data_IF_069187700431
#
_entry.id   IF_069187700431
#
_cell.length_a   1.000
_cell.length_b   1.000
_cell.length_c   1.000
_cell.angle_alpha   90.00
_cell.angle_beta   90.00
_cell.angle_gamma   90.00
#
_symmetry.space_group_name_H-M   'P 1'
#
loop_
_entity.id
_entity.type
_entity.pdbx_description
1 polymer ?
#
# COMPACT_ATOMS: atom_id res chain seq x y z
N UNK A 1 30.17 -25.19 -7.38
CA UNK A 1 30.46 -23.63 -6.77
C UNK A 1 30.84 -23.65 -5.10
N UNK A 2 30.47 -24.67 -4.49
CA UNK A 2 31.22 -25.19 -3.42
C UNK A 2 32.78 -25.29 -2.90
N UNK A 3 33.23 -25.90 -3.98
CA UNK A 3 34.75 -26.00 -4.25
C UNK A 3 35.60 -24.52 -4.64
N UNK A 4 34.80 -23.70 -4.83
CA UNK A 4 35.69 -22.22 -5.00
C UNK A 4 35.25 -21.31 -3.77
N UNK A 5 34.16 -21.62 -2.94
CA UNK A 5 33.54 -20.80 -1.71
C UNK A 5 34.30 -20.22 -0.88
N UNK A 6 35.75 -20.88 -0.82
CA UNK A 6 36.32 -19.94 0.17
C UNK A 6 37.34 -19.36 -0.75
N UNK A 7 37.68 -19.26 -2.11
CA UNK A 7 38.23 -18.64 -2.98
C UNK A 7 37.73 -17.16 -3.11
N UNK A 8 36.67 -17.18 -3.25
CA UNK A 8 35.39 -16.06 -3.40
C UNK A 8 34.57 -15.56 -2.14
N UNK A 9 35.50 -16.06 -1.18
CA UNK A 9 34.78 -15.25 0.08
C UNK A 9 33.63 -15.90 0.59
N UNK A 10 32.95 -17.27 0.10
CA UNK A 10 31.53 -16.89 0.06
C UNK A 10 31.15 -18.12 1.44
N UNK A 11 30.49 -17.06 2.28
CA UNK A 11 29.84 -18.29 3.60
C UNK A 11 28.53 -18.50 3.52
N UNK A 12 28.13 -19.60 3.57
CA UNK A 12 27.27 -20.51 3.35
C UNK A 12 26.68 -20.48 4.75
N UNK A 13 24.62 -20.59 5.14
CA UNK A 13 24.05 -21.37 6.26
C UNK A 13 24.60 -22.85 6.26
N UNK A 14 24.61 -23.20 7.59
CA UNK A 14 25.48 -24.61 8.02
C UNK A 14 23.81 -25.89 7.57
N UNK A 15 22.59 -24.87 7.90
CA UNK A 15 21.47 -25.69 7.48
C UNK A 15 20.34 -25.45 5.91
N UNK A 16 19.88 -26.11 5.98
CA UNK A 16 18.63 -25.97 4.32
C UNK A 16 18.00 -24.64 4.73
N UNK A 17 17.39 -24.25 3.60
CA UNK A 17 18.15 -23.60 2.55
C UNK A 17 19.43 -23.00 2.43
N UNK A 18 20.41 -24.02 2.02
CA UNK A 18 21.76 -23.21 2.52
C UNK A 18 22.04 -21.78 2.23
N UNK A 19 21.65 -20.83 2.35
CA UNK A 19 21.85 -19.63 1.27
C UNK A 19 22.74 -18.86 1.92
N UNK A 20 23.32 -18.16 0.96
CA UNK A 20 24.33 -17.32 0.84
C UNK A 20 24.42 -16.18 1.97
N UNK A 21 25.03 -16.31 3.37
CA UNK A 21 25.60 -15.10 4.29
C UNK A 21 26.49 -14.48 4.19
N UNK A 22 27.74 -14.31 3.53
CA UNK A 22 28.37 -13.68 3.10
C UNK A 22 29.50 -13.65 1.59
N UNK A 23 29.59 -12.58 1.08
CA UNK A 23 31.18 -12.93 0.23
C UNK A 23 31.99 -11.92 0.22
N UNK A 24 32.94 -12.10 -0.54
CA UNK A 24 34.45 -11.43 -0.34
C UNK A 24 33.64 -10.22 -0.30
N UNK A 25 32.48 -9.42 -1.31
CA UNK A 25 32.94 -7.94 -1.86
C UNK A 25 31.14 -7.35 -0.95
N UNK A 26 30.53 -8.36 -0.16
CA UNK A 26 29.14 -7.77 0.63
C UNK A 26 28.94 -8.63 1.87
N UNK A 27 28.96 -7.68 2.62
CA UNK A 27 29.04 -8.30 4.09
C UNK A 27 27.52 -8.85 4.32
N UNK A 28 27.31 -9.33 5.63
CA UNK A 28 26.43 -10.23 6.28
C UNK A 28 25.54 -8.95 6.23
N UNK A 29 25.26 -8.27 6.72
CA UNK A 29 24.75 -6.81 7.24
C UNK A 29 23.62 -6.39 5.92
N UNK A 30 25.04 -6.24 4.44
CA UNK A 30 24.61 -5.42 3.63
C UNK A 30 23.70 -6.82 3.06
N UNK A 31 23.66 -7.99 2.90
CA UNK A 31 22.89 -9.21 2.25
C UNK A 31 21.55 -9.13 3.43
N UNK A 32 21.48 -9.17 4.57
CA UNK A 32 20.74 -8.85 5.49
C UNK A 32 19.42 -7.62 5.05
N UNK A 33 20.12 -6.09 4.71
CA UNK A 33 19.39 -5.56 4.18
C UNK A 33 19.14 -5.39 2.69
N UNK A 34 19.89 -6.40 1.73
CA UNK A 34 19.09 -6.53 0.52
C UNK A 34 17.87 -7.34 0.46
N UNK A 35 18.07 -8.42 1.29
CA UNK A 35 16.56 -9.30 1.74
C UNK A 35 15.55 -8.72 2.34
N UNK A 36 16.20 -7.49 3.14
CA UNK A 36 14.65 -7.00 3.91
C UNK A 36 14.08 -5.87 2.52
N UNK A 37 14.54 -5.10 1.89
CA UNK A 37 14.37 -4.84 0.65
C UNK A 37 13.84 -5.18 -0.22
N UNK A 38 13.85 -6.64 -0.55
CA UNK A 38 13.40 -7.61 -1.64
C UNK A 38 12.35 -7.77 -1.07
N UNK A 39 11.67 -8.01 0.14
CA UNK A 39 10.42 -8.25 1.26
C UNK A 39 9.58 -6.95 1.38
N UNK A 40 9.99 -6.04 1.60
CA UNK A 40 9.38 -4.64 0.78
C UNK A 40 8.88 -4.44 -0.31
N UNK A 41 9.82 -4.81 -1.14
CA UNK A 41 9.00 -4.60 -2.83
C UNK A 41 8.12 -5.73 -2.98
N UNK A 42 8.30 -6.62 -2.60
CA UNK A 42 7.03 -7.83 -2.78
C UNK A 42 5.95 -7.67 -2.03
N UNK A 43 6.52 -7.14 -0.65
CA UNK A 43 4.74 -6.60 -0.10
C UNK A 43 4.23 -5.15 -0.42
N UNK A 44 4.71 -4.27 -1.10
CA UNK A 44 3.92 -2.87 -1.42
C UNK A 44 3.98 -2.50 -3.18
N UNK A 45 5.67 -3.09 -3.56
CA UNK A 45 5.76 -2.46 -5.31
C UNK A 45 4.99 -3.49 -5.59
N UNK A 46 5.41 -4.64 -5.23
CA UNK A 46 5.19 -6.20 -6.44
C UNK A 46 3.93 -6.22 -6.07
N UNK A 47 2.77 -5.81 -4.90
CA UNK A 47 1.48 -5.83 -4.75
C UNK A 47 0.37 -4.95 -5.27
N UNK A 48 -0.36 -5.57 -6.16
CA UNK A 48 -1.14 -4.52 -7.24
C UNK A 48 -2.02 -3.85 -6.39
N UNK A 49 -2.31 -4.04 -5.27
CA UNK A 49 -3.03 -3.34 -4.30
C UNK A 49 -2.47 -2.32 -3.84
N UNK A 50 -1.11 -1.93 -3.55
CA UNK A 50 0.06 -0.71 -3.18
C UNK A 50 0.74 -0.02 -4.08
N UNK A 51 0.70 -0.94 -5.43
CA UNK A 51 1.81 -0.91 -6.69
C UNK A 51 2.03 0.33 -6.93
N UNK A 52 0.65 1.00 -7.13
CA UNK A 52 0.90 2.56 -7.96
C UNK A 52 1.09 3.71 -7.11
N UNK A 53 0.94 3.75 -5.66
CA UNK A 53 0.70 4.02 -4.48
C UNK A 53 2.36 4.10 -4.17
N UNK A 54 3.41 3.26 -3.85
CA UNK A 54 4.86 3.19 -3.49
C UNK A 54 5.36 3.51 -4.99
N UNK A 55 4.76 3.21 -6.04
CA UNK A 55 5.44 3.80 -7.43
C UNK A 55 5.69 5.44 -6.88
N UNK A 56 4.96 5.82 -7.11
CA UNK A 56 4.56 7.48 -7.04
C UNK A 56 5.35 8.45 -5.44
N UNK A 57 5.33 7.28 -4.78
CA UNK A 57 6.26 7.62 -3.30
C UNK A 57 7.81 7.03 -3.66
N UNK A 58 7.94 6.88 -4.50
CA UNK A 58 10.03 6.55 -4.64
C UNK A 58 10.25 7.75 -5.82
N UNK A 59 9.14 8.00 -6.94
CA UNK A 59 9.19 8.94 -7.37
C UNK A 59 9.48 10.11 -6.74
N UNK A 60 8.87 10.61 -5.95
CA UNK A 60 8.47 11.83 -5.23
C UNK A 60 9.77 11.87 -4.55
N UNK A 61 10.59 10.73 -4.04
CA UNK A 61 11.30 10.29 -2.77
C UNK A 61 12.55 9.60 -2.84
N UNK A 62 13.74 9.63 -4.01
CA UNK A 62 14.41 8.40 -4.27
C UNK A 62 14.98 7.45 -3.01
N UNK A 63 15.05 8.07 -1.39
CA UNK A 63 15.04 7.61 -0.21
C UNK A 63 13.45 6.83 0.00
N UNK A 64 12.87 6.69 -0.31
CA UNK A 64 11.53 6.34 0.26
C UNK A 64 11.46 4.83 0.96
N UNK A 65 12.12 4.44 -0.09
CA UNK A 65 12.22 2.47 0.32
C UNK A 65 13.00 2.70 1.50
N UNK A 66 14.23 3.33 1.56
CA UNK A 66 15.25 3.27 2.84
C UNK A 66 14.81 3.46 3.73
N UNK A 67 13.59 4.61 3.94
CA UNK A 67 13.42 5.13 5.11
C UNK A 67 11.88 4.13 5.83
N UNK A 68 11.23 3.74 4.46
CA UNK A 68 10.31 3.31 4.76
C UNK A 68 10.92 1.81 5.81
N UNK A 69 11.99 1.32 5.18
CA UNK A 69 12.48 0.17 5.50
C UNK A 69 12.99 0.27 7.41
N UNK A 70 13.19 1.27 7.28
CA UNK A 70 13.94 1.82 8.70
C UNK A 70 12.88 1.31 9.71
N UNK A 71 11.63 2.82 9.26
CA UNK A 71 10.45 2.69 9.89
C UNK A 71 9.76 1.01 10.34
N UNK A 72 9.72 0.16 9.08
CA UNK A 72 9.18 -1.21 9.27
C UNK A 72 10.22 -1.73 10.41
N UNK A 73 11.59 -1.66 10.18
CA UNK A 73 12.09 -2.32 11.00
C UNK A 73 12.17 -2.06 12.88
N UNK A 74 12.25 -0.62 12.95
CA UNK A 74 11.94 0.07 13.96
C UNK A 74 10.52 -0.56 14.78
N UNK A 75 9.59 -0.75 14.39
CA UNK A 75 8.20 -1.53 14.37
C UNK A 75 8.27 -2.83 14.69
N UNK A 76 9.68 -3.52 14.39
CA UNK A 76 9.57 -5.05 14.16
C UNK A 76 8.49 -5.53 13.21
N UNK A 77 8.11 -4.60 11.93
CA UNK A 77 6.95 -5.98 11.06
C UNK A 77 7.98 -5.79 9.93
N UNK A 78 9.14 -5.90 9.89
CA UNK A 78 9.71 -6.31 8.47
C UNK A 78 9.58 -7.75 8.10
N UNK A 79 10.36 -8.50 9.02
CA UNK A 79 10.26 -10.06 8.88
C UNK A 79 9.35 -10.84 9.78
N UNK A 80 8.11 -9.80 9.67
CA UNK A 80 6.69 -10.69 10.37
C UNK A 80 5.86 -10.70 9.00
N UNK A 81 5.12 -11.50 8.93
CA UNK A 81 3.94 -11.53 7.82
C UNK A 81 3.03 -11.06 8.15
N UNK A 82 2.53 -10.14 6.91
CA UNK A 82 1.51 -9.18 7.05
C UNK A 82 0.30 -9.10 6.20
N UNK A 83 -0.97 -9.38 6.28
CA UNK A 83 -2.16 -9.07 5.81
C UNK A 83 -2.16 -7.98 4.79
N UNK A 84 -2.90 -8.30 3.79
CA UNK A 84 -2.88 -7.39 2.92
C UNK A 84 -3.75 -5.73 3.79
N UNK A 85 -4.59 -6.25 4.53
CA UNK A 85 -5.05 -5.27 5.56
C UNK A 85 -4.01 -4.55 6.11
N UNK A 86 -3.53 -5.25 7.05
CA UNK A 86 -2.16 -4.74 7.44
C UNK A 86 -1.28 -3.54 7.02
N UNK A 87 -0.81 -4.48 5.60
CA UNK A 87 0.12 -3.70 5.29
C UNK A 87 -0.50 -1.96 4.48
N UNK A 88 -1.67 -2.53 4.37
CA UNK A 88 -2.57 -0.94 3.86
C UNK A 88 -2.45 -0.27 4.87
N UNK A 89 -2.66 -0.29 6.63
CA UNK A 89 -2.62 0.60 7.50
C UNK A 89 -1.52 0.94 7.86
N UNK A 90 -0.27 0.06 7.94
CA UNK A 90 0.97 0.93 7.88
C UNK A 90 1.46 1.75 7.20
N UNK A 91 1.02 1.37 5.55
CA UNK A 91 1.05 2.13 4.28
C UNK A 91 0.81 3.74 4.55
N UNK A 92 -0.47 3.68 5.14
CA UNK A 92 -1.20 4.43 5.40
C UNK A 92 -1.17 5.42 6.71
N UNK A 93 0.06 5.02 8.01
CA UNK A 93 0.00 5.54 8.99
C UNK A 93 1.17 6.10 8.58
N UNK A 94 2.26 5.55 8.16
CA UNK A 94 3.66 5.77 7.23
C UNK A 94 3.40 7.30 6.25
N UNK A 95 2.62 6.89 5.70
CA UNK A 95 2.35 8.38 4.95
C UNK A 95 1.54 9.24 5.64
N UNK A 96 0.31 8.95 6.37
CA UNK A 96 -0.33 10.38 7.03
C UNK A 96 0.90 10.90 8.23
N UNK A 97 1.93 10.34 8.51
CA UNK A 97 3.25 10.63 9.44
C UNK A 97 4.03 11.89 8.74
N UNK A 98 4.97 11.24 7.23
CA UNK A 98 5.63 11.38 6.30
C UNK A 98 5.86 12.16 5.29
N UNK A 99 4.32 11.65 4.54
CA UNK A 99 4.11 12.17 3.34
C UNK A 99 2.57 12.46 3.55
N UNK A 100 2.04 13.54 4.42
CA UNK A 100 0.84 13.71 4.50
C UNK A 100 -0.06 13.79 3.20
N UNK A 101 0.51 14.92 1.88
CA UNK A 101 0.12 15.06 0.72
C UNK A 101 -0.69 13.13 -0.28
N UNK A 102 0.14 12.35 0.41
CA UNK A 102 -0.39 10.93 -0.36
C UNK A 102 -1.37 10.14 0.59
N UNK A 103 -1.80 10.79 2.23
CA UNK A 103 -2.67 10.29 3.01
C UNK A 103 -4.38 9.98 2.04
N UNK A 104 -4.97 10.65 1.30
CA UNK A 104 -6.09 10.44 0.13
C UNK A 104 -5.71 9.00 -0.89
N UNK A 105 -4.44 9.17 -1.58
CA UNK A 105 -4.03 8.36 -1.95
C UNK A 105 -3.76 6.92 -1.57
N UNK A 106 -3.41 6.71 -0.49
CA UNK A 106 -3.57 5.89 0.58
C UNK A 106 -4.51 5.35 0.44
N UNK A 107 -5.74 6.00 0.27
CA UNK A 107 -7.06 6.11 1.26
C UNK A 107 -7.57 5.20 -0.38
N UNK A 108 -7.24 5.76 -0.95
CA UNK A 108 -8.05 5.10 -2.37
C UNK A 108 -7.29 4.35 -2.71
N UNK A 109 -6.12 4.06 -2.54
CA UNK A 109 -5.82 2.69 -2.84
C UNK A 109 -6.39 1.49 -2.14
N UNK A 110 -6.54 1.69 -0.77
CA UNK A 110 -7.35 0.77 0.17
C UNK A 110 -8.79 0.59 -0.53
N UNK A 111 -9.71 1.63 -0.73
CA UNK A 111 -10.79 1.49 -1.34
C UNK A 111 -10.59 0.06 -2.45
N UNK A 112 -9.93 1.08 -3.65
CA UNK A 112 -9.83 0.17 -4.71
C UNK A 112 -9.69 -1.22 -4.93
N UNK A 113 -8.42 -1.86 -3.89
CA UNK A 113 -8.00 -2.77 -2.67
C UNK A 113 -8.98 -3.76 -2.62
N UNK A 114 -10.55 -3.51 -2.55
CA UNK A 114 -11.55 -4.08 -1.45
C UNK A 114 -11.30 -4.14 -0.28
N UNK A 115 -10.70 -3.49 0.33
CA UNK A 115 -10.40 -3.47 1.91
C UNK A 115 -11.84 -3.06 2.48
N UNK A 116 -11.86 -3.14 3.45
CA UNK A 116 -12.87 -2.94 4.12
C UNK A 116 -13.30 -1.68 5.01
N UNK A 117 -14.34 -0.89 4.11
CA UNK A 117 -14.85 0.78 4.86
C UNK A 117 -14.98 0.94 6.65
N UNK A 118 -15.31 -0.05 6.88
CA UNK A 118 -15.30 0.23 8.54
C UNK A 118 -13.87 0.52 9.15
N UNK A 119 -12.58 -0.19 8.45
CA UNK A 119 -11.78 -0.48 8.69
C UNK A 119 -10.72 0.70 8.31
N UNK A 120 -11.40 1.56 7.06
CA UNK A 120 -10.65 2.89 6.41
C UNK A 120 -10.30 3.56 7.39
N UNK A 121 -8.77 4.38 7.51
CA UNK A 121 -8.28 4.82 8.83
C UNK A 121 -8.68 6.43 8.43
N UNK A 122 -8.83 6.57 7.42
CA UNK A 122 -9.37 8.05 6.71
C UNK A 122 -10.92 8.33 6.87
N UNK A 123 -11.23 9.40 7.18
CA UNK A 123 -12.17 10.07 7.25
C UNK A 123 -13.28 10.08 5.43
N UNK A 124 -14.47 9.55 5.77
CA UNK A 124 -15.35 8.90 4.74
C UNK A 124 -16.72 9.39 5.16
N UNK A 125 -17.38 9.61 3.95
CA UNK A 125 -19.13 9.52 3.93
C UNK A 125 -19.45 8.28 3.17
N UNK A 126 -20.02 7.22 3.89
CA UNK A 126 -21.28 6.28 3.45
C UNK A 126 -22.47 7.30 3.29
N UNK A 127 -22.72 7.00 2.02
CA UNK A 127 -23.98 8.02 1.52
C UNK A 127 -25.00 7.06 1.57
N UNK A 128 -26.06 6.93 2.19
CA UNK A 128 -27.41 5.92 1.70
C UNK A 128 -28.29 7.33 1.50
N UNK A 129 -28.08 8.62 1.04
CA UNK A 129 -28.39 9.65 1.10
C UNK A 129 -28.26 10.10 -0.49
N UNK A 130 -29.33 11.04 -0.99
CA UNK A 130 -29.10 11.70 -1.82
C UNK A 130 -27.67 12.54 -2.19
N UNK A 131 -27.56 12.08 -3.93
CA UNK A 131 -25.79 13.07 -3.93
C UNK A 131 -26.10 14.10 -4.52
N UNK A 132 -25.43 14.92 -3.75
CA UNK A 132 -25.11 16.60 -3.53
C UNK A 132 -25.57 17.33 -5.22
N UNK A 133 -26.57 18.00 -5.68
CA UNK A 133 -26.75 18.44 -6.89
C UNK A 133 -25.69 18.56 -7.44
N UNK A 134 -24.56 19.20 -6.87
CA UNK A 134 -23.22 20.15 -7.66
C UNK A 134 -21.90 18.38 -8.11
N UNK A 135 -22.49 17.18 -7.77
CA UNK A 135 -21.71 16.31 -7.74
C UNK A 135 -22.39 15.43 -9.11
N UNK A 136 -23.94 16.32 -9.45
CA UNK A 136 -24.72 14.90 -10.29
C UNK A 136 -24.00 14.93 -11.84
N UNK A 137 -23.54 16.10 -12.22
CA UNK A 137 -22.46 15.59 -13.63
C UNK A 137 -21.38 14.88 -13.48
N UNK A 138 -20.55 14.44 -12.63
CA UNK A 138 -19.44 13.45 -12.46
C UNK A 138 -19.90 11.84 -12.26
N UNK A 139 -20.78 11.93 -11.77
CA UNK A 139 -21.68 10.49 -11.36
C UNK A 139 -22.62 10.00 -12.25
N UNK A 140 -23.57 10.89 -12.60
CA UNK A 140 -24.79 10.79 -13.88
C UNK A 140 -24.28 9.56 -14.23
N UNK A 141 -23.27 9.46 -15.16
CA UNK A 141 -23.06 8.72 -16.46
C UNK A 141 -22.20 7.21 -15.78
N UNK A 142 -22.52 7.09 -14.27
CA UNK A 142 -22.00 5.87 -13.92
C UNK A 142 -22.65 5.11 -12.66
N UNK A 143 -23.73 6.33 -12.08
CA UNK A 143 -24.78 6.07 -11.19
C UNK A 143 -25.25 5.36 -11.59
N UNK A 144 -26.19 3.82 -11.07
CA UNK A 144 -27.29 2.76 -10.81
C UNK A 144 -28.05 2.94 -9.48
N UNK A 145 -29.06 3.01 -9.18
CA UNK A 145 -29.97 3.21 -8.76
C UNK A 145 -29.52 1.84 -7.10
N UNK A 146 -28.59 0.72 -7.61
CA UNK A 146 -28.51 -0.16 -6.58
C UNK A 146 -27.16 -0.09 -6.23
N UNK A 147 -26.58 1.11 -6.67
CA UNK A 147 -24.85 1.27 -6.12
C UNK A 147 -25.47 1.79 -5.15
N UNK A 148 -24.38 1.30 -3.77
CA UNK A 148 -23.95 2.16 -2.55
C UNK A 148 -22.83 2.83 -3.13
N UNK A 149 -23.01 4.43 -2.49
CA UNK A 149 -22.10 5.39 -2.87
C UNK A 149 -21.14 5.25 -1.49
N UNK A 150 -19.81 5.64 -1.84
CA UNK A 150 -18.87 6.36 -0.49
C UNK A 150 -18.42 7.69 -1.18
N UNK A 151 -18.38 8.45 0.02
CA UNK A 151 -17.34 9.63 -0.75
C UNK A 151 -16.26 9.92 0.30
N UNK A 152 -15.00 10.28 -0.17
CA UNK A 152 -14.00 10.72 0.49
C UNK A 152 -13.49 11.75 -0.25
N UNK A 153 -13.34 12.52 0.92
CA UNK A 153 -12.76 14.27 0.59
C UNK A 153 -11.22 13.60 0.64
N UNK A 154 -11.02 14.97 -0.45
CA UNK A 154 -9.75 15.18 0.20
C UNK A 154 -8.36 16.10 0.66
N UNK A 155 -9.65 16.60 1.38
CA UNK A 155 -9.01 17.31 2.58
C UNK A 155 -9.83 18.20 3.68
N UNK A 156 -10.08 18.64 4.27
CA UNK A 156 -10.92 19.05 4.96
C UNK A 156 -11.99 20.29 4.44
N UNK A 157 -12.39 20.50 3.14
CA UNK A 157 -12.73 20.72 2.40
C UNK A 157 -13.65 19.19 1.80
N UNK A 158 -14.89 19.51 2.41
CA UNK A 158 -15.84 18.54 1.76
C UNK A 158 -16.58 18.58 0.64
N UNK A 159 -15.87 19.73 0.15
CA UNK A 159 -16.84 19.69 -1.43
C UNK A 159 -16.11 18.97 -2.49
N UNK A 160 -15.01 18.95 -1.85
CA UNK A 160 -13.91 17.64 -3.45
C UNK A 160 -13.94 16.99 -2.72
N UNK A 161 -13.18 15.85 -4.41
CA UNK A 161 -13.31 14.18 -3.02
C UNK A 161 -13.20 13.36 -4.39
N UNK A 162 -13.62 12.10 -3.63
CA UNK A 162 -13.80 10.86 -4.71
C UNK A 162 -15.11 10.31 -4.69
N UNK A 163 -15.49 10.04 -4.98
CA UNK A 163 -16.71 9.14 -5.68
C UNK A 163 -16.57 7.26 -5.58
N UNK A 164 -16.93 6.95 -4.97
CA UNK A 164 -16.76 5.13 -5.34
C UNK A 164 -18.41 4.90 -4.60
N UNK A 165 -18.31 3.51 -6.36
CA UNK A 165 -19.54 2.95 -6.04
C UNK A 165 -19.50 1.39 -5.49
N UNK A 166 -20.33 0.91 -5.47
CA UNK A 166 -20.21 -0.34 -4.94
C UNK A 166 -21.18 -2.01 -5.18
N UNK A 167 -21.35 -2.19 -5.97
CA UNK A 167 -22.61 -3.05 -6.05
C UNK A 167 -23.12 -3.54 -4.84
N UNK A 168 -24.86 -3.62 -4.37
CA UNK A 168 -24.83 -4.29 -3.44
C UNK A 168 -25.01 -5.74 -3.00
N UNK A 169 -24.44 -6.60 -3.84
CA UNK A 169 -24.06 -7.92 -3.65
C UNK A 169 -22.66 -8.08 -2.62
N UNK A 170 -22.88 -8.95 -1.47
CA UNK A 170 -22.20 -9.34 -0.05
C UNK A 170 -20.81 -9.45 -0.50
N UNK A 171 -20.37 -9.82 -1.51
CA UNK A 171 -19.31 -10.37 -1.88
C UNK A 171 -18.39 -9.68 -2.73
N UNK A 172 -18.64 -8.50 -3.34
CA UNK A 172 -18.09 -7.61 -4.01
C UNK A 172 -17.81 -6.42 -3.44
N UNK A 173 -16.27 -6.07 -2.82
CA UNK A 173 -15.73 -5.58 -1.89
C UNK A 173 -14.99 -4.22 -2.71
N UNK A 174 -14.88 -4.47 -3.93
CA UNK A 174 -14.09 -3.55 -5.04
C UNK A 174 -15.00 -2.27 -5.77
N UNK A 175 -14.74 -1.02 -5.41
CA UNK A 175 -15.80 -0.28 -6.16
C UNK A 175 -15.77 -0.78 -7.53
N UNK A 176 -17.03 -0.69 -8.26
CA UNK A 176 -17.46 -0.37 -9.82
C UNK A 176 -16.99 0.60 -10.55
N UNK A 177 -16.80 1.63 -9.74
CA UNK A 177 -16.53 2.70 -10.41
C UNK A 177 -15.85 3.89 -9.92
N UNK A 178 -14.74 4.67 -9.90
CA UNK A 178 -14.38 5.76 -9.58
C UNK A 178 -14.56 7.10 -10.09
N UNK A 179 -14.98 8.17 -9.43
CA UNK A 179 -15.26 10.16 -10.09
C UNK A 179 -14.68 10.83 -8.81
N UNK A 180 -13.98 11.73 -9.68
CA UNK A 180 -13.49 13.36 -9.30
C UNK A 180 -14.41 14.27 -9.07
N UNK A 181 -14.65 14.49 -7.98
CA UNK A 181 -15.37 16.32 -8.05
C UNK A 181 -14.45 17.10 -7.81
#
# INVERSE_FOLDING_TARGET
>A
MRHRADELGIRYSPLPPYEVLQTGEISVSELQTARRLSRLLDAFYNTPAWQELTRELILNDRRFLYRFLAYLTEANLIDQPMSLERRGLVLYEYCKQYYPDYRTQASIAWIEAGMSLKKLPAEHVKTKRQIPPEHWEVIYGNYKPELRLCFLPVSTDTEHGYWFGFESEIQKIAPVFKART
#
